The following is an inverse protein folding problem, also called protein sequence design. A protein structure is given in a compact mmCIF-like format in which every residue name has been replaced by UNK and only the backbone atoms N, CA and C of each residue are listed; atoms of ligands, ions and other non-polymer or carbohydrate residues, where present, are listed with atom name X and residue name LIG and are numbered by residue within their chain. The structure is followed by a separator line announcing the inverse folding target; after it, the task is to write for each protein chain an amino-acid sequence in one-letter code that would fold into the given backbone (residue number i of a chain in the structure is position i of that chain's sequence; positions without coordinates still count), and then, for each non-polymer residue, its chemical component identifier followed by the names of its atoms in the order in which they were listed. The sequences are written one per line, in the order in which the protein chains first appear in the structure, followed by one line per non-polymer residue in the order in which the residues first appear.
data_IF_579312988669
#
_entry.id   IF_579312988669
#
_cell.length_a   1.000
_cell.length_b   1.000
_cell.length_c   1.000
_cell.angle_alpha   90.00
_cell.angle_beta   90.00
_cell.angle_gamma   90.00
#
_symmetry.space_group_name_H-M   'P 1'
#
loop_
_entity.id
_entity.type
_entity.pdbx_description
1 polymer ?
#
# COMPACT_ATOMS: atom_id res chain seq x y z
N UNK A 1 -13.77 0.30 11.32
CA UNK A 1 -12.91 0.78 10.58
C UNK A 1 -12.13 -0.19 9.73
N UNK A 2 -11.20 -0.50 8.85
CA UNK A 2 -9.93 -1.12 8.72
C UNK A 2 -8.74 -0.77 7.62
N UNK A 3 -7.68 -0.98 8.20
CA UNK A 3 -6.46 -1.05 7.20
C UNK A 3 -5.64 -2.18 7.01
N UNK A 4 -5.20 -2.69 5.56
CA UNK A 4 -4.30 -3.61 5.61
C UNK A 4 -2.59 -2.97 5.46
N UNK A 5 -2.63 -3.99 5.95
CA UNK A 5 -0.78 -3.46 5.56
C UNK A 5 0.10 -4.29 4.77
N UNK A 6 0.88 -4.38 3.91
CA UNK A 6 1.79 -5.30 2.83
C UNK A 6 3.24 -5.08 3.10
N UNK A 7 3.44 -6.38 4.08
CA UNK A 7 5.22 -6.04 4.24
C UNK A 7 5.72 -6.76 3.17
N UNK A 8 5.91 -6.13 2.21
CA UNK A 8 7.04 -6.33 1.03
C UNK A 8 8.27 -6.70 1.05
N UNK A 9 8.85 -6.81 2.25
CA UNK A 9 10.71 -7.58 2.47
C UNK A 9 10.30 -8.69 2.77
N UNK A 10 11.75 -9.35 2.28
CA UNK A 10 11.75 -10.32 2.64
C UNK A 10 11.94 -11.36 3.74
N UNK A 11 12.42 -10.09 4.83
CA UNK A 11 12.41 -10.25 6.09
C UNK A 11 11.07 -9.92 7.46
N UNK A 12 10.66 -11.04 7.81
CA UNK A 12 9.29 -10.57 8.64
C UNK A 12 9.60 -9.90 9.50
N UNK A 13 10.45 -9.38 10.25
CA UNK A 13 10.40 -8.23 11.59
C UNK A 13 12.16 -7.63 10.85
N UNK A 14 12.55 -7.23 10.05
CA UNK A 14 12.91 -6.29 9.38
C UNK A 14 12.41 -5.11 9.68
N UNK A 15 13.48 -3.63 9.05
CA UNK A 15 13.19 -2.11 8.98
C UNK A 15 12.00 -1.99 8.16
N UNK A 16 11.35 -2.72 7.45
CA UNK A 16 9.94 -2.63 6.50
C UNK A 16 9.06 -2.77 7.85
N UNK A 17 8.84 -3.95 8.85
CA UNK A 17 7.93 -4.31 9.43
C UNK A 17 8.12 -3.49 10.55
N UNK A 18 9.22 -3.07 11.07
CA UNK A 18 8.90 -2.11 12.33
C UNK A 18 8.18 -0.81 11.57
N UNK A 19 8.65 0.13 10.76
CA UNK A 19 8.15 1.25 9.91
C UNK A 19 6.68 0.70 10.28
N UNK A 20 5.74 0.00 9.69
CA UNK A 20 4.54 -0.57 9.44
C UNK A 20 3.99 -0.96 10.41
N UNK A 21 4.57 -1.69 11.69
CA UNK A 21 4.29 -1.77 12.97
C UNK A 21 3.77 -0.56 13.57
N UNK A 22 4.79 0.56 13.85
CA UNK A 22 4.67 1.95 14.43
C UNK A 22 3.78 2.55 13.59
N UNK A 23 3.16 2.35 12.28
CA UNK A 23 2.16 3.02 11.45
C UNK A 23 1.11 2.40 12.19
N UNK A 24 0.75 0.88 11.87
CA UNK A 24 -0.09 0.20 12.44
C UNK A 24 -0.91 0.67 14.18
N UNK A 25 -0.03 0.74 14.88
CA UNK A 25 -0.03 1.09 16.24
C UNK A 25 -0.81 2.35 16.47
N UNK A 26 -0.20 3.30 15.64
CA UNK A 26 -0.81 4.81 15.86
C UNK A 26 -2.47 4.67 15.03
N UNK A 27 -2.45 3.62 14.17
CA UNK A 27 -4.21 3.53 13.44
C UNK A 27 -5.07 3.17 14.23
N UNK A 28 -4.54 1.86 14.63
CA UNK A 28 -5.05 0.88 16.34
C UNK A 28 -5.44 2.16 17.24
N UNK A 29 -4.65 3.28 17.86
CA UNK A 29 -4.96 3.62 18.71
C UNK A 29 -5.86 4.96 18.52
N UNK A 30 -6.36 5.43 17.30
CA UNK A 30 -7.10 5.81 16.32
C UNK A 30 -8.49 5.19 15.94
N UNK A 31 -8.36 3.87 16.66
CA UNK A 31 -9.77 3.39 16.25
C UNK A 31 -9.55 2.54 15.02
N UNK A 32 -8.91 2.09 14.06
CA UNK A 32 -8.57 1.39 13.04
C UNK A 32 -8.46 0.55 13.47
N UNK A 33 -8.65 -0.57 13.07
CA UNK A 33 -8.39 -1.74 12.93
C UNK A 33 -7.17 -2.15 12.07
N UNK A 34 -5.93 -3.13 11.90
CA UNK A 34 -5.56 -3.33 11.05
C UNK A 34 -4.94 -4.90 10.87
N UNK A 35 -4.57 -5.00 10.21
CA UNK A 35 -4.08 -6.33 9.83
C UNK A 35 -2.26 -6.11 9.02
N UNK A 36 -1.64 -7.05 9.34
CA UNK A 36 -0.47 -6.96 8.50
C UNK A 36 0.00 -8.14 7.95
N UNK A 37 -0.01 -8.17 6.62
CA UNK A 37 0.22 -9.23 5.54
C UNK A 37 1.64 -9.08 4.90
N UNK A 38 2.78 -10.41 5.72
CA UNK A 38 3.92 -10.46 5.42
C UNK A 38 3.99 -11.61 3.77
N UNK A 39 4.58 -10.99 2.78
CA UNK A 39 4.28 -11.62 1.35
C UNK A 39 6.00 -12.23 1.15
N UNK A 40 6.84 -12.03 2.32
CA UNK A 40 7.74 -13.17 2.55
C UNK A 40 9.04 -13.39 1.59
N UNK A 41 9.07 -14.83 1.35
CA UNK A 41 9.95 -15.53 0.18
C UNK A 41 9.15 -15.94 -0.84
N UNK A 42 7.70 -15.50 -0.77
CA UNK A 42 7.29 -16.21 -1.81
C UNK A 42 7.63 -15.76 -3.41
N UNK A 43 7.48 -17.40 -4.08
CA UNK A 43 7.79 -16.74 -5.05
C UNK A 43 6.43 -16.43 -6.19
N UNK A 44 6.10 -15.14 -6.10
CA UNK A 44 5.57 -14.25 -6.53
C UNK A 44 5.49 -13.72 -8.18
N UNK A 45 5.32 -14.33 -9.28
CA UNK A 45 5.43 -13.84 -10.68
C UNK A 45 4.70 -12.93 -11.02
N UNK A 46 5.47 -12.40 -11.55
CA UNK A 46 4.74 -10.96 -12.62
C UNK A 46 3.23 -11.20 -13.24
N UNK A 47 2.76 -10.34 -13.79
CA UNK A 47 1.61 -10.35 -14.13
C UNK A 47 1.62 -10.93 -16.20
N UNK A 48 1.23 -11.82 -16.71
CA UNK A 48 1.63 -12.12 -17.98
C UNK A 48 0.66 -11.37 -19.13
N UNK A 49 0.31 -10.87 -18.82
CA UNK A 49 -0.91 -9.99 -19.38
C UNK A 49 -1.75 -11.24 -20.43
N UNK A 50 -2.48 -12.13 -19.87
CA UNK A 50 -3.49 -13.08 -20.18
C UNK A 50 -5.16 -12.71 -20.52
N UNK A 51 -5.42 -11.32 -19.89
CA UNK A 51 -6.85 -10.70 -20.15
C UNK A 51 -7.77 -11.97 -19.05
N UNK A 52 -7.64 -12.72 -18.61
CA UNK A 52 -8.45 -13.96 -18.14
C UNK A 52 -8.83 -13.33 -16.66
N UNK A 53 -8.60 -12.42 -16.17
CA UNK A 53 -8.62 -11.68 -14.74
C UNK A 53 -10.10 -10.74 -14.88
N UNK A 54 -10.01 -10.61 -16.61
CA UNK A 54 -11.13 -9.53 -16.76
C UNK A 54 -12.79 -10.49 -16.77
N UNK A 55 -12.84 -11.88 -17.04
CA UNK A 55 -13.71 -12.54 -16.97
C UNK A 55 -13.71 -13.30 -15.39
N UNK A 56 -12.73 -13.51 -14.82
CA UNK A 56 -12.91 -14.46 -13.97
C UNK A 56 -13.40 -13.66 -12.31
N UNK A 57 -12.88 -12.35 -12.51
CA UNK A 57 -12.85 -11.23 -11.35
C UNK A 57 -11.15 -11.88 -10.45
N UNK A 58 -11.02 -12.50 -10.93
CA UNK A 58 -9.55 -12.43 -9.88
C UNK A 58 -8.00 -12.96 -10.49
N UNK A 59 -6.83 -13.37 -10.07
CA UNK A 59 -6.08 -13.42 -11.10
C UNK A 59 -6.02 -15.00 -11.67
N UNK A 60 -6.10 -15.47 -12.37
CA UNK A 60 -5.74 -16.79 -13.24
C UNK A 60 -4.53 -17.65 -12.19
N UNK A 61 -3.50 -17.02 -11.98
CA UNK A 61 -2.50 -17.84 -10.77
C UNK A 61 -2.96 -17.88 -9.34
N UNK A 62 -3.33 -19.03 -8.95
CA UNK A 62 -3.68 -19.39 -7.34
C UNK A 62 -2.66 -19.16 -6.42
N UNK A 63 -2.46 -18.12 -5.88
CA UNK A 63 -1.07 -17.71 -5.34
C UNK A 63 -1.56 -16.03 -4.14
N UNK A 64 -0.75 -15.81 -3.27
CA UNK A 64 -1.13 -14.96 -2.48
C UNK A 64 -1.49 -13.33 -3.44
N UNK A 65 -1.49 -13.38 -4.06
CA UNK A 65 -2.65 -12.45 -5.00
C UNK A 65 -3.78 -12.27 -4.49
N UNK A 66 -4.39 -13.71 -4.95
CA UNK A 66 -5.77 -14.05 -4.52
C UNK A 66 -6.44 -13.94 -3.35
N UNK A 67 -5.14 -14.42 -2.13
CA UNK A 67 -5.35 -14.21 -1.04
C UNK A 67 -5.63 -13.20 -0.46
N UNK A 68 -4.87 -12.38 -0.97
CA UNK A 68 -4.77 -10.62 -0.88
C UNK A 68 -5.54 -9.76 -1.05
N UNK A 69 -6.58 -10.24 -2.08
CA UNK A 69 -7.33 -9.51 -2.91
C UNK A 69 -8.98 -9.42 -1.69
N UNK A 70 -9.49 -10.37 -1.29
CA UNK A 70 -10.71 -10.04 -0.04
C UNK A 70 -9.99 -9.34 0.67
N UNK A 71 -8.92 -9.05 1.23
CA UNK A 71 -8.32 -8.75 2.51
C UNK A 71 -8.24 -7.28 2.24
N UNK A 72 -8.01 -6.77 0.95
CA UNK A 72 -7.94 -5.47 0.38
C UNK A 72 -9.41 -4.94 0.18
N UNK A 73 -9.98 -5.46 -0.51
CA UNK A 73 -11.28 -5.16 -0.51
C UNK A 73 -12.33 -5.27 0.67
N UNK A 74 -12.01 -5.07 2.00
CA UNK A 74 -12.62 -4.96 3.02
C UNK A 74 -12.19 -4.29 3.94
N UNK A 75 -10.96 -3.62 3.38
CA UNK A 75 -10.24 -2.63 4.21
C UNK A 75 -10.02 -0.99 3.63
N UNK A 76 -10.67 0.25 4.46
CA UNK A 76 -10.64 1.13 4.20
C UNK A 76 -9.58 1.90 3.56
N UNK A 77 -8.29 0.85 3.92
CA UNK A 77 -6.65 1.86 3.97
C UNK A 77 -6.20 0.91 3.61
N UNK A 78 -5.03 1.24 2.59
CA UNK A 78 -4.13 0.24 2.52
C UNK A 78 -2.45 1.03 2.40
N UNK A 79 -2.13 0.15 3.13
CA UNK A 79 -0.37 0.45 3.21
C UNK A 79 0.94 -0.69 2.62
N UNK A 80 1.47 0.41 1.96
CA UNK A 80 2.38 -0.57 1.24
C UNK A 80 4.07 -0.24 1.65
N UNK A 81 4.47 -1.31 2.28
CA UNK A 81 5.95 -0.99 3.12
C UNK A 81 7.21 -2.11 2.33
N UNK A 82 8.05 -1.10 1.83
CA UNK A 82 9.24 -1.95 0.55
C UNK A 82 10.62 -1.70 1.34
N UNK A 83 11.55 -2.05 1.19
CA UNK A 83 12.69 -2.06 1.64
C UNK A 83 13.06 -1.62 0.30
N UNK A 84 14.38 -0.61 0.12
CA UNK A 84 15.05 0.02 -1.29
C UNK A 84 15.79 -1.01 -1.80
N UNK A 85 15.44 -1.65 -3.01
CA UNK A 85 16.43 -2.39 -4.29
C UNK A 85 16.99 -1.61 -5.22
N UNK A 86 17.95 -1.05 -5.80
CA UNK A 86 18.23 -0.20 -6.96
C UNK A 86 17.87 1.22 -7.27
N UNK A 87 17.18 1.56 -6.10
CA UNK A 87 16.61 2.92 -5.61
C UNK A 87 14.95 2.54 -6.45
N UNK A 88 14.44 1.46 -6.66
CA UNK A 88 12.94 0.88 -6.48
C UNK A 88 12.76 -0.22 -5.03
N UNK A 89 11.66 -0.18 -5.43
CA UNK A 89 10.73 -0.90 -4.45
C UNK A 89 11.18 -2.34 -4.45
N UNK A 90 11.09 -3.66 -3.81
CA UNK A 90 11.25 -4.83 -3.82
C UNK A 90 10.27 -5.56 -5.37
N UNK A 91 11.15 -6.21 -6.12
CA UNK A 91 10.38 -7.00 -6.96
C UNK A 91 9.35 -7.77 -6.99
N UNK A 92 9.30 -8.42 -6.15
CA UNK A 92 8.57 -9.42 -5.33
C UNK A 92 7.06 -8.28 -5.62
N UNK A 93 7.46 -7.53 -4.19
CA UNK A 93 6.02 -6.52 -3.65
C UNK A 93 5.60 -5.95 -4.74
N UNK A 94 6.18 -5.47 -5.99
CA UNK A 94 5.69 -4.81 -7.16
C UNK A 94 5.00 -5.95 -8.41
N UNK A 95 5.46 -6.96 -8.65
CA UNK A 95 4.63 -8.49 -8.85
C UNK A 95 3.09 -8.51 -8.41
N UNK A 96 3.44 -8.41 -7.04
CA UNK A 96 1.97 -8.56 -6.30
C UNK A 96 1.31 -7.38 -6.44
N UNK A 97 1.77 -6.54 -6.53
CA UNK A 97 0.54 -5.12 -6.95
C UNK A 97 0.30 -5.00 -8.16
N UNK A 98 1.01 -5.63 -8.99
CA UNK A 98 0.86 -5.15 -10.49
C UNK A 98 -0.43 -6.28 -10.44
N UNK A 99 -0.32 -6.79 -10.51
CA UNK A 99 -1.54 -8.20 -10.65
C UNK A 99 -2.26 -7.87 -9.48
N UNK A 100 -2.47 -7.34 -7.86
CA UNK A 100 -3.74 -7.24 -7.10
C UNK A 100 -4.53 -5.93 -7.95
N UNK A 101 -3.42 -4.73 -8.37
CA UNK A 101 -4.67 -3.67 -9.02
C UNK A 101 -5.32 -3.94 -10.07
N UNK A 102 -4.40 -4.84 -11.03
CA UNK A 102 -4.57 -5.06 -12.12
C UNK A 102 -6.30 -6.05 -12.27
N UNK A 103 -5.95 -7.19 -11.59
CA UNK A 103 -7.19 -8.21 -11.57
C UNK A 103 -7.93 -7.92 -10.65
N UNK A 104 -8.17 -7.08 -10.05
CA UNK A 104 -9.56 -6.98 -9.15
C UNK A 104 -10.33 -6.07 -9.26
N UNK A 105 -11.69 -6.21 -9.20
CA UNK A 105 -12.85 -5.91 -9.95
C UNK A 105 -13.73 -4.98 -9.37
N UNK A 106 -13.10 -4.83 -8.08
CA UNK A 106 -13.50 -4.04 -6.47
C UNK A 106 -13.43 -3.07 -6.61
N UNK A 107 -14.47 -1.82 -6.44
CA UNK A 107 -14.00 -0.11 -6.28
C UNK A 107 -13.19 0.41 -5.10
N UNK A 108 -11.85 0.75 -5.85
CA UNK A 108 -10.45 1.01 -5.18
C UNK A 108 -10.78 2.83 -4.71
N UNK A 109 -11.75 3.59 -5.37
CA UNK A 109 -11.70 4.72 -4.82
C UNK A 109 -12.07 5.58 -3.92
N UNK A 110 -11.16 6.82 -3.01
CA UNK A 110 -11.09 7.09 -1.79
C UNK A 110 -10.82 5.98 -0.41
N UNK A 111 -10.60 4.79 -0.75
CA UNK A 111 -9.71 3.82 -0.19
C UNK A 111 -8.41 4.77 0.32
N UNK A 112 -8.33 5.20 1.18
CA UNK A 112 -6.97 5.69 1.40
C UNK A 112 -5.84 5.22 1.30
N UNK A 113 -4.78 5.60 0.75
CA UNK A 113 -3.12 4.72 0.48
C UNK A 113 -2.21 5.48 1.13
N UNK A 114 -1.15 4.63 1.62
CA UNK A 114 0.36 5.34 1.62
C UNK A 114 1.08 3.91 1.48
N UNK A 115 2.13 4.51 0.93
CA UNK A 115 3.42 3.99 0.95
C UNK A 115 4.49 4.44 1.86
N UNK A 116 5.43 3.11 2.30
CA UNK A 116 6.79 3.63 3.35
C UNK A 116 7.84 2.79 2.33
N UNK A 117 8.50 3.30 2.91
CA UNK A 117 10.17 2.55 2.30
C UNK A 117 10.84 2.51 3.31
N UNK A 118 12.09 1.22 3.32
CA UNK A 118 13.01 1.36 4.52
C UNK A 118 14.34 1.66 3.70
N UNK A 119 15.57 2.15 3.92
CA UNK A 119 16.42 2.09 3.68
C UNK A 119 17.80 2.25 3.93
N UNK A 120 18.87 1.80 4.00
CA UNK A 120 20.30 1.80 4.87
C UNK A 120 20.39 3.39 4.49
N UNK A 121 20.47 3.74 3.09
CA UNK A 121 20.73 5.00 2.16
C UNK A 121 20.01 5.77 1.80
N UNK A 122 20.32 5.49 0.46
CA UNK A 122 19.71 6.70 -0.35
C UNK A 122 18.96 5.76 -1.63
N UNK A 123 17.84 6.38 -2.64
CA UNK A 123 16.84 5.52 -3.07
C UNK A 123 15.61 5.67 -2.75
N UNK A 124 14.89 6.42 -1.66
CA UNK A 124 13.97 6.11 -0.74
C UNK A 124 13.03 6.96 -1.78
N UNK A 125 13.49 7.56 -2.24
CA UNK A 125 11.98 8.54 -3.17
C UNK A 125 12.10 8.06 -4.29
N UNK A 126 12.45 7.44 -5.09
CA UNK A 126 12.24 6.45 -6.07
C UNK A 126 11.18 5.28 -6.28
N UNK A 127 11.67 4.42 -4.86
CA UNK A 127 11.29 3.66 -4.39
C UNK A 127 8.99 4.10 -4.20
N UNK A 128 9.51 5.18 -3.31
CA UNK A 128 8.12 6.16 -2.93
C UNK A 128 7.45 6.40 -3.85
N UNK A 129 7.92 6.80 -4.84
CA UNK A 129 7.15 7.58 -5.73
C UNK A 129 6.63 6.27 -7.12
N UNK A 130 7.31 5.95 -7.25
CA UNK A 130 6.87 4.38 -7.95
C UNK A 130 5.53 3.96 -7.17
N UNK A 131 5.70 3.45 -5.77
CA UNK A 131 4.74 3.01 -4.74
C UNK A 131 3.52 3.78 -5.13
N UNK A 132 3.55 4.90 -5.01
CA UNK A 132 1.73 5.66 -5.07
C UNK A 132 1.84 6.19 -6.11
N UNK A 133 1.99 5.33 -7.51
CA UNK A 133 1.58 5.41 -9.25
C UNK A 133 0.37 4.07 -9.03
N UNK A 134 0.32 3.12 -8.21
CA UNK A 134 -0.81 2.50 -7.49
C UNK A 134 -1.57 3.32 -6.76
N UNK A 135 -2.06 4.13 -6.40
CA UNK A 135 -3.05 4.60 -5.43
C UNK A 135 -3.76 5.67 -6.28
N UNK A 136 -2.31 6.72 -6.94
CA UNK A 136 -3.18 7.65 -7.81
C UNK A 136 -3.75 7.08 -8.71
N UNK A 137 -3.69 6.04 -9.88
CA UNK A 137 -3.98 5.64 -10.68
C UNK A 137 -5.44 4.75 -10.12
N UNK A 138 -5.68 4.85 -8.84
CA UNK A 138 -7.23 3.56 -8.43
C UNK A 138 -7.34 4.61 -7.72
N UNK A 139 -7.54 6.09 -8.23
CA UNK A 139 -8.76 7.34 -7.33
C UNK A 139 -8.32 7.49 -5.77
N UNK A 140 -7.16 6.66 -5.33
CA UNK A 140 -7.24 6.81 -3.50
C UNK A 140 -6.48 7.63 -3.19
N UNK A 141 -6.57 8.33 -2.39
CA UNK A 141 -6.24 9.54 -1.45
C UNK A 141 -4.76 9.20 -0.67
N UNK A 142 -3.81 9.70 -1.00
CA UNK A 142 -2.68 9.56 -0.55
C UNK A 142 -2.98 10.03 0.84
N UNK A 143 -2.37 9.67 1.95
CA UNK A 143 -2.41 9.62 3.16
C UNK A 143 -0.21 10.43 3.33
N UNK A 144 -0.49 11.61 3.24
CA UNK A 144 0.57 12.35 3.95
C UNK A 144 1.23 12.20 5.85
N UNK A 145 2.41 12.05 5.88
CA UNK A 145 2.92 13.15 7.18
C UNK A 145 3.53 14.35 6.91
N UNK A 146 4.55 14.31 8.09
CA UNK A 146 5.57 15.65 7.61
C UNK A 146 6.31 15.86 6.68
N UNK A 147 6.88 14.74 6.36
CA UNK A 147 8.26 14.80 5.08
C UNK A 147 7.31 13.34 4.31
N UNK A 148 8.60 12.53 3.43
CA UNK A 148 8.35 11.60 2.75
C UNK A 148 8.50 10.21 3.51
N UNK A 149 7.35 8.98 3.39
CA UNK A 149 6.91 8.11 4.48
C UNK A 149 8.41 6.99 3.93
N UNK A 150 9.74 7.59 5.23
CA UNK A 150 10.84 6.69 5.21
C UNK A 150 11.26 6.16 6.33
N UNK A 151 11.80 5.33 6.58
CA UNK A 151 12.73 5.13 7.52
C UNK A 151 14.60 4.53 6.99
N UNK A 152 15.28 4.92 7.88
CA UNK A 152 16.24 4.60 8.01
C UNK A 152 17.24 3.52 8.64
N UNK A 153 17.49 2.36 8.72
CA UNK A 153 18.51 1.43 9.24
C UNK A 153 19.03 0.52 8.68
N UNK A 154 19.94 -0.39 9.08
CA UNK A 154 20.19 -2.17 8.47
C UNK A 154 19.20 -3.04 9.65
N UNK A 155 18.66 -2.64 10.77
CA UNK A 155 18.10 -3.59 11.60
C UNK A 155 17.21 -3.12 11.67
N UNK A 156 16.24 -3.48 12.32
CA UNK A 156 14.54 -3.26 13.52
C UNK A 156 15.25 -2.41 14.69
N UNK A 157 16.10 -2.34 15.14
CA UNK A 157 16.88 -1.54 16.16
C UNK A 157 17.45 -0.33 15.88
N UNK A 158 18.17 -0.28 14.50
CA UNK A 158 18.91 1.01 13.72
C UNK A 158 17.33 1.91 13.37
N UNK A 159 16.08 1.17 12.91
CA UNK A 159 14.70 2.18 12.74
C UNK A 159 14.75 2.85 14.01
N UNK A 160 14.39 2.13 15.07
CA UNK A 160 14.34 2.50 16.25
C UNK A 160 14.89 4.11 17.09
N UNK A 161 16.21 4.28 16.12
CA UNK A 161 17.08 5.02 16.25
C UNK A 161 17.17 6.27 15.02
N UNK A 162 16.68 5.95 14.35
CA UNK A 162 16.08 6.88 13.49
C UNK A 162 15.06 7.45 14.25
N UNK A 163 14.68 8.87 14.94
CA UNK A 163 14.25 9.25 15.66
C UNK A 163 13.06 10.03 14.51
N UNK A 164 13.44 10.57 13.55
CA UNK A 164 12.88 11.49 12.17
C UNK A 164 11.69 10.56 11.65
N UNK A 165 12.81 9.30 11.36
CA UNK A 165 11.19 8.34 10.26
C UNK A 165 11.15 7.76 11.83
N UNK A 166 10.79 7.29 12.94
CA UNK A 166 9.51 6.94 13.50
C UNK A 166 8.73 8.14 13.98
N UNK A 167 8.99 9.34 14.11
CA UNK A 167 8.17 10.10 13.90
C UNK A 167 7.08 10.39 12.82
N UNK A 168 7.83 10.64 11.38
CA UNK A 168 7.74 10.66 10.36
C UNK A 168 6.02 9.46 10.67
N UNK A 169 6.34 8.17 11.05
CA UNK A 169 5.02 7.17 10.70
C UNK A 169 4.14 6.89 12.00
N UNK A 170 5.03 7.34 13.22
CA UNK A 170 3.44 8.27 13.64
C UNK A 170 2.48 9.00 13.25
N UNK A 171 3.12 9.93 12.47
CA UNK A 171 2.04 11.28 11.89
C UNK A 171 1.46 10.61 10.54
N UNK A 172 2.08 9.75 10.48
CA UNK A 172 1.26 9.32 9.31
C UNK A 172 0.25 7.96 9.53
N UNK A 173 0.04 7.26 10.57
CA UNK A 173 -0.63 6.81 10.96
C UNK A 173 -1.67 7.37 11.52
N UNK A 174 -1.78 8.68 11.89
CA UNK A 174 -2.31 9.83 13.11
C UNK A 174 -2.92 10.20 11.98
N UNK A 175 -2.68 10.49 10.70
CA UNK A 175 -2.98 11.15 9.25
C UNK A 175 -4.19 10.49 8.52
N UNK A 176 -3.61 9.22 8.34
CA UNK A 176 -4.48 8.53 7.36
C UNK A 176 -5.65 7.84 8.14
N UNK A 177 -5.59 7.85 9.67
CA UNK A 177 -6.94 7.27 10.46
C UNK A 177 -7.45 8.24 10.49
N UNK A 178 -7.74 9.94 10.41
CA UNK A 178 -7.99 10.98 10.23
C UNK A 178 -8.48 10.89 8.65
N UNK A 179 -8.01 10.60 8.14
CA UNK A 179 -8.60 10.44 6.52
C UNK A 179 -9.74 9.59 6.36
N UNK A 180 -9.33 8.44 6.77
CA UNK A 180 -10.51 7.03 6.91
C UNK A 180 -11.99 7.67 7.60
N UNK A 181 -11.82 7.92 8.80
CA UNK A 181 -12.57 8.45 9.73
C UNK A 181 -13.75 9.13 8.66
N UNK A 182 -12.71 10.82 8.17
CA UNK A 182 -13.30 11.76 7.32
C UNK A 182 -14.17 11.15 5.87
N UNK A 183 -13.63 10.15 5.03
CA UNK A 183 -14.07 9.36 4.00
C UNK A 183 -15.23 8.64 4.39
N UNK A 184 -15.34 7.91 5.79
CA UNK A 184 -16.18 6.78 5.69
C UNK A 184 -17.64 7.63 6.14
N UNK A 185 -17.35 9.27 6.75
CA UNK A 185 -18.61 9.70 7.67
C UNK A 185 -18.77 10.55 6.37
N UNK A 186 -17.80 10.93 5.05
CA UNK A 186 -18.41 11.71 4.20
C UNK A 186 -19.25 10.75 3.20
N UNK A 187 -18.75 9.46 3.14
CA UNK A 187 -19.72 8.48 2.18
C UNK A 187 -20.76 8.21 2.63
N UNK A 188 -20.84 8.12 4.32
CA UNK A 188 -22.28 7.37 4.78
C UNK A 188 -23.38 8.81 4.55
N UNK A 189 -23.12 10.00 4.42
CA UNK A 189 -23.53 10.89 4.02
C UNK A 189 -24.25 11.61 2.73
N UNK A 190 -23.57 11.34 1.66
CA UNK A 190 -23.38 11.43 0.90
C UNK A 190 -23.12 11.06 -0.59
N UNK A 191 -22.72 9.80 0.10
CA UNK A 191 -22.10 8.56 -1.15
C UNK A 191 -20.53 8.97 -1.39
N UNK A 192 -20.41 8.27 -2.42
CA UNK A 192 -18.97 8.59 -3.08
C UNK A 192 -19.26 9.56 -4.37
N UNK A 193 -17.98 9.99 -4.77
CA UNK A 193 -18.40 11.22 -5.82
C UNK A 193 -18.37 10.34 -7.20
N UNK A 194 -19.31 10.46 -7.88
CA UNK A 194 -19.57 10.41 -9.01
C UNK A 194 -18.71 9.77 -9.89
N UNK A 195 -18.97 8.53 -10.29
CA UNK A 195 -17.80 7.69 -11.51
C UNK A 195 -18.18 8.22 -13.10
N UNK A 196 -17.67 8.52 -13.65
CA UNK A 196 -17.42 9.29 -14.85
C UNK A 196 -17.08 8.04 -15.63
N UNK A 197 -18.25 7.97 -16.54
CA UNK A 197 -18.13 6.85 -17.78
C UNK A 197 -16.48 7.06 -18.24
N UNK A 198 -15.45 5.67 -18.09
CA UNK A 198 -13.89 5.58 -18.90
C UNK A 198 -14.18 5.78 -20.07
N UNK A 199 -13.13 7.12 -20.58
CA UNK A 199 -13.12 7.67 -22.09
C UNK A 199 -11.56 7.16 -22.24
N UNK A 200 -11.23 6.27 -23.07
CA UNK A 200 -9.86 5.57 -23.78
C UNK A 200 -9.60 6.61 -25.11
N UNK A 201 -8.53 7.19 -24.89
CA UNK A 201 -7.23 7.51 -26.17
C UNK A 201 -6.96 6.49 -27.00
N UNK A 202 -7.03 6.30 -27.67
CA UNK A 202 -5.93 5.34 -28.73
C UNK A 202 -4.47 6.80 -29.58
N UNK A 203 -3.51 6.72 -29.10
CA UNK A 203 -2.66 7.48 -30.02
C UNK A 203 -2.16 6.66 -31.41
N UNK A 204 -2.45 5.70 -31.79
CA UNK A 204 -2.35 5.14 -33.31
C UNK A 204 -3.65 5.30 -33.87
N UNK A 205 -3.57 6.27 -34.65
CA UNK A 205 -4.46 6.82 -36.14
C UNK A 205 -4.33 6.16 -37.16
#
# INVERSE_FOLDING_TARGET
MKALLINGSPHANGCTFTALNIVAEELQKNGIETEIVHIGNKDIRGCIACGKCAELGHCVFNDMVNEVAPKFEQADGLVVGSPVYYAGPNGTLTNLLDRLFFSTPFDKRMKVGAAVVSARRGGTTAAFDRLNKYFTISEMPIASSRYWNMVHGHSAEDVMKDEEGVQIMRILGRNMAFLIRAIAAERERNGLPEKEVTRYTNFIR
#
